data_IF_754268584354
#
_entry.id   IF_754268584354
#
_cell.length_a   1.000
_cell.length_b   1.000
_cell.length_c   1.000
_cell.angle_alpha   90.00
_cell.angle_beta   90.00
_cell.angle_gamma   90.00
#
_symmetry.space_group_name_H-M   'P 1'
#
loop_
_entity.id
_entity.type
_entity.pdbx_description
1 polymer ?
#
# COMPACT_ATOMS: atom_id res chain seq x y z
N UNK A 1 -7.17 -13.70 13.85
CA UNK A 1 -6.91 -12.69 14.38
C UNK A 1 -5.79 -12.26 15.73
N UNK A 2 -4.69 -12.35 14.81
CA UNK A 2 -3.41 -12.27 15.72
C UNK A 2 -2.38 -11.43 15.43
N UNK A 3 -2.01 -10.05 16.04
CA UNK A 3 -1.50 -8.71 15.53
C UNK A 3 -0.14 -9.59 16.14
N UNK A 4 0.84 -9.38 15.32
CA UNK A 4 2.16 -9.40 15.88
C UNK A 4 2.75 -7.73 15.54
N UNK A 5 2.92 -7.24 16.21
CA UNK A 5 3.22 -5.58 16.05
C UNK A 5 4.58 -5.79 17.23
N UNK A 6 5.64 -5.83 16.81
CA UNK A 6 6.54 -5.27 18.00
C UNK A 6 6.59 -3.95 17.74
N UNK A 7 5.34 -3.48 18.47
CA UNK A 7 5.48 -2.75 19.34
C UNK A 7 6.85 -2.64 20.58
N UNK A 8 8.07 -2.57 19.81
CA UNK A 8 8.83 -1.80 21.08
C UNK A 8 8.75 -0.68 21.50
N UNK A 9 8.04 -0.31 22.68
CA UNK A 9 7.86 0.74 22.94
C UNK A 9 9.37 1.18 23.87
N UNK A 10 10.29 2.67 23.09
CA UNK A 10 11.33 3.06 24.34
C UNK A 10 11.86 3.27 25.10
N UNK A 11 11.83 1.45 25.57
CA UNK A 11 12.49 1.13 26.48
C UNK A 11 14.35 0.79 26.44
N UNK A 12 14.76 0.31 25.49
CA UNK A 12 15.97 -0.09 24.93
C UNK A 12 16.70 0.37 24.10
N UNK A 13 16.73 1.42 23.76
CA UNK A 13 17.54 2.40 23.08
C UNK A 13 18.98 2.57 22.55
N UNK A 14 19.51 2.14 23.45
CA UNK A 14 21.04 1.76 23.74
C UNK A 14 21.44 0.01 22.96
N UNK A 15 20.60 -0.49 23.01
CA UNK A 15 20.96 -1.93 22.91
C UNK A 15 20.91 -2.42 21.41
N UNK A 16 20.44 -1.38 20.69
CA UNK A 16 20.40 -1.75 19.09
C UNK A 16 20.66 -0.67 18.22
N UNK A 17 21.92 0.37 18.01
CA UNK A 17 22.26 1.60 17.84
C UNK A 17 22.70 1.30 16.26
N UNK A 18 22.19 0.38 15.60
CA UNK A 18 22.52 -0.37 14.12
C UNK A 18 21.48 -1.02 13.27
N UNK A 19 20.19 -0.85 14.25
CA UNK A 19 19.04 -1.56 13.22
C UNK A 19 18.75 -1.31 12.56
N UNK A 20 18.10 -0.97 11.74
CA UNK A 20 17.11 -0.43 10.73
C UNK A 20 15.79 -0.98 11.02
N UNK A 21 14.98 0.10 11.56
CA UNK A 21 12.97 -0.25 12.10
C UNK A 21 12.05 -0.26 10.41
N UNK A 22 12.07 -1.29 9.94
CA UNK A 22 10.74 -0.80 8.81
C UNK A 22 9.95 -1.45 8.79
N UNK A 23 8.57 -1.21 8.48
CA UNK A 23 7.47 -1.89 8.61
C UNK A 23 6.83 -2.56 7.38
N UNK A 24 5.91 -3.76 7.79
CA UNK A 24 5.78 -4.38 6.10
C UNK A 24 4.95 -3.73 5.38
N UNK A 25 5.39 -3.19 3.96
CA UNK A 25 4.36 -2.82 2.96
C UNK A 25 2.99 -3.37 2.37
N UNK A 26 3.47 -4.86 2.81
CA UNK A 26 1.80 -4.98 2.76
C UNK A 26 0.96 -4.71 3.38
N UNK A 27 0.32 -4.62 4.64
CA UNK A 27 -0.04 -4.16 5.74
C UNK A 27 -0.24 -2.69 5.49
N UNK A 28 0.71 -1.81 4.65
CA UNK A 28 0.54 -0.44 4.23
C UNK A 28 -0.70 -0.35 3.17
N UNK A 29 -0.44 -1.31 1.67
CA UNK A 29 -1.47 -1.28 0.88
C UNK A 29 -2.37 -2.02 1.55
N UNK A 30 -2.62 -3.09 2.60
CA UNK A 30 -3.83 -2.91 2.76
C UNK A 30 -4.64 -1.48 2.95
N UNK A 31 -3.76 -1.26 4.30
CA UNK A 31 -4.34 0.07 4.58
C UNK A 31 -5.11 1.18 3.65
N UNK A 32 -4.19 1.69 2.75
CA UNK A 32 -4.85 2.20 0.90
C UNK A 32 -6.19 1.53 1.07
N UNK A 33 -6.01 0.60 0.96
CA UNK A 33 -7.71 -0.26 0.64
C UNK A 33 -8.58 0.31 1.15
N UNK A 34 -8.53 -0.55 2.28
CA UNK A 34 -9.27 0.31 3.40
C UNK A 34 -9.69 1.87 3.49
N UNK A 35 -9.15 2.75 2.67
CA UNK A 35 -9.03 4.14 3.31
C UNK A 35 -10.28 4.35 1.60
N UNK A 36 -9.93 3.40 0.65
CA UNK A 36 -10.21 3.54 -0.70
C UNK A 36 -11.91 3.15 -0.37
N UNK A 37 -12.21 1.91 -0.16
CA UNK A 37 -13.39 1.25 0.16
C UNK A 37 -14.14 2.03 1.18
N UNK A 38 -13.66 3.58 1.51
CA UNK A 38 -14.54 4.17 2.12
C UNK A 38 -15.82 5.24 1.26
N UNK A 39 -14.70 5.87 0.09
CA UNK A 39 -15.13 6.74 -0.70
C UNK A 39 -16.52 6.21 -1.55
N UNK A 40 -16.78 4.83 -2.18
CA UNK A 40 -17.60 4.57 -2.86
C UNK A 40 -19.07 5.01 -2.08
N UNK A 41 -19.21 5.26 -0.85
CA UNK A 41 -20.20 5.17 0.11
C UNK A 41 -20.77 7.03 0.40
N UNK A 42 -20.22 7.37 -0.65
CA UNK A 42 -20.40 9.16 -1.14
C UNK A 42 -21.08 9.13 -1.88
N UNK A 43 -22.16 9.98 -2.31
CA UNK A 43 -22.90 10.05 -3.61
C UNK A 43 -22.41 10.37 -4.67
N UNK A 44 -22.01 9.72 -5.62
CA UNK A 44 -21.52 10.00 -6.85
C UNK A 44 -20.15 9.62 -6.72
N UNK A 45 -19.88 8.81 -5.93
CA UNK A 45 -18.04 8.61 -5.32
C UNK A 45 -17.97 6.22 -6.00
N UNK A 46 -19.26 6.21 -6.56
CA UNK A 46 -19.24 4.59 -6.73
C UNK A 46 -18.44 3.96 -7.14
N UNK A 47 -17.68 4.21 -8.82
CA UNK A 47 -16.85 3.94 -9.55
C UNK A 47 -15.24 3.98 -8.61
N UNK A 48 -15.06 4.91 -7.65
CA UNK A 48 -13.99 4.51 -6.86
C UNK A 48 -14.17 3.05 -6.49
N UNK A 49 -14.95 2.24 -6.00
CA UNK A 49 -14.57 0.96 -6.21
C UNK A 49 -14.05 0.09 -7.50
N UNK A 50 -14.72 0.21 -8.36
CA UNK A 50 -13.38 -0.01 -9.38
C UNK A 50 -12.23 0.05 -9.21
N UNK A 51 -12.13 1.63 -9.08
CA UNK A 51 -10.62 1.40 -9.19
C UNK A 51 -9.25 1.08 -8.09
N UNK A 52 -10.41 1.09 -6.98
CA UNK A 52 -9.55 0.93 -5.45
C UNK A 52 -8.57 -0.99 -5.29
N UNK A 53 -8.81 -2.12 -6.40
CA UNK A 53 -7.90 -3.16 -6.79
C UNK A 53 -6.97 -2.83 -7.41
N UNK A 54 -6.88 -1.78 -8.12
CA UNK A 54 -5.75 -1.22 -9.57
C UNK A 54 -5.15 -0.55 -8.57
N UNK A 55 -5.23 0.44 -8.19
CA UNK A 55 -4.56 1.29 -7.38
C UNK A 55 -3.41 0.85 -6.14
N UNK A 56 -4.35 -0.26 -5.28
CA UNK A 56 -3.89 -1.19 -4.14
C UNK A 56 -2.08 -1.69 -5.25
N UNK A 57 -3.19 -2.55 -6.36
CA UNK A 57 -1.87 -3.18 -7.09
C UNK A 57 -0.80 -2.18 -7.58
N UNK A 58 -1.27 -1.03 -7.64
CA UNK A 58 0.30 -0.37 -8.52
C UNK A 58 0.72 0.47 -7.58
N UNK A 59 0.38 0.70 -6.34
CA UNK A 59 1.06 0.98 -5.19
C UNK A 59 2.42 -0.13 -4.45
N UNK A 60 1.59 -1.67 -4.82
CA UNK A 60 2.31 -2.53 -4.50
C UNK A 60 3.51 -2.34 -5.82
N UNK A 61 3.41 -2.79 -7.08
CA UNK A 61 4.30 -2.66 -8.25
C UNK A 61 4.88 -1.45 -8.18
N UNK A 62 5.00 -0.37 -7.53
CA UNK A 62 5.80 0.79 -7.50
C UNK A 62 7.05 0.31 -6.38
N UNK A 63 7.17 -0.40 -6.34
CA UNK A 63 8.29 -1.11 -5.07
C UNK A 63 9.92 -0.04 -5.42
N UNK A 64 9.69 0.04 -6.68
CA UNK A 64 11.64 0.48 -6.55
C UNK A 64 11.63 1.99 -7.23
N UNK A 65 10.37 2.78 -7.36
CA UNK A 65 10.95 3.80 -7.97
C UNK A 65 10.46 4.95 -6.85
N UNK A 66 10.01 4.89 -5.47
CA UNK A 66 9.79 5.50 -4.47
C UNK A 66 11.01 5.49 -3.80
N UNK A 67 11.58 5.00 -3.85
CA UNK A 67 13.20 4.90 -3.34
C UNK A 67 14.12 5.66 -3.90
N UNK A 68 14.10 5.66 -4.94
CA UNK A 68 15.23 5.86 -5.93
C UNK A 68 15.06 7.43 -6.30
N UNK A 69 13.61 7.92 -6.92
CA UNK A 69 13.24 9.22 -7.09
C UNK A 69 12.39 9.98 -6.18
N UNK A 70 12.67 11.36 -5.65
CA UNK A 70 11.76 11.48 -4.05
C UNK A 70 10.60 12.57 -5.34
N UNK A 71 10.15 12.14 -6.31
CA UNK A 71 9.35 13.09 -7.37
C UNK A 71 8.34 11.70 -8.06
N UNK A 72 7.13 12.43 -7.59
CA UNK A 72 5.95 12.25 -8.94
C UNK A 72 5.60 10.85 -8.95
N UNK A 73 5.83 9.76 -8.78
CA UNK A 73 5.58 7.78 -8.84
C UNK A 73 3.98 7.71 -8.62
N UNK A 74 3.77 8.33 -7.26
CA UNK A 74 2.78 8.31 -6.49
C UNK A 74 1.48 8.93 -7.79
N UNK A 75 1.85 10.06 -7.91
CA UNK A 75 0.56 10.95 -8.90
C UNK A 75 0.58 10.42 -10.11
N UNK A 76 1.62 9.27 -10.42
CA UNK A 76 1.41 8.24 -11.61
C UNK A 76 0.20 7.58 -11.85
N UNK A 77 0.03 6.76 -10.62
CA UNK A 77 -1.56 6.32 -10.66
C UNK A 77 -2.87 7.44 -10.66
N UNK A 78 -2.83 8.95 -10.44
CA UNK A 78 -3.49 9.50 -10.55
C UNK A 78 -3.54 9.75 -12.12
N UNK A 79 -2.31 10.21 -12.86
CA UNK A 79 -2.80 10.40 -14.31
C UNK A 79 -3.41 9.17 -14.99
N UNK A 80 -2.85 7.91 -15.02
CA UNK A 80 -3.38 6.49 -15.30
C UNK A 80 -4.94 6.20 -14.77
N UNK A 81 -5.47 6.68 -13.74
CA UNK A 81 -7.06 6.55 -13.56
C UNK A 81 -7.55 7.52 -14.31
N UNK A 82 -6.82 8.44 -14.92
CA UNK A 82 -7.62 9.37 -15.87
C UNK A 82 -7.29 9.39 -17.10
N UNK A 83 -6.78 8.31 -17.74
CA UNK A 83 -6.10 7.54 -18.90
C UNK A 83 -5.21 8.36 -18.96
N UNK A 84 -4.77 8.81 -18.21
CA UNK A 84 -3.04 9.69 -18.98
C UNK A 84 -1.56 9.02 -18.61
N UNK A 85 -1.26 8.28 -20.06
CA UNK A 85 -0.06 7.68 -19.81
C UNK A 85 1.37 8.11 -19.92
N UNK A 86 1.26 9.56 -20.63
CA UNK A 86 2.40 10.25 -20.10
C UNK A 86 1.89 12.22 -20.00
N UNK A 87 2.89 12.49 -19.47
CA UNK A 87 2.99 13.98 -18.67
C UNK A 87 4.17 14.73 -19.14
N UNK A 88 3.67 15.69 -18.47
CA UNK A 88 5.15 16.58 -18.70
C UNK A 88 6.59 16.20 -17.64
N UNK A 89 5.92 15.38 -17.01
CA UNK A 89 7.22 15.13 -15.73
C UNK A 89 7.49 13.73 -15.76
N UNK A 90 6.96 12.79 -16.62
CA UNK A 90 7.06 11.25 -16.53
C UNK A 90 5.72 10.90 -17.33
N UNK A 91 6.19 9.25 -17.28
CA UNK A 91 4.85 8.68 -18.16
C UNK A 91 4.57 7.18 -17.04
N UNK A 92 3.51 6.62 -17.82
CA UNK A 92 2.85 5.46 -16.34
C UNK A 92 3.98 4.30 -16.48
N UNK A 93 4.17 4.49 -15.23
CA UNK A 93 5.06 3.19 -15.02
C UNK A 93 4.46 1.90 -14.73
N UNK A 94 3.30 1.84 -14.53
CA UNK A 94 2.01 0.59 -14.81
C UNK A 94 3.08 -0.43 -15.71
N UNK A 95 3.10 -1.34 -14.86
CA UNK A 95 3.78 -2.81 -15.89
C UNK A 95 2.50 -3.15 -16.35
N UNK A 96 2.23 -4.50 -17.28
CA UNK A 96 1.56 -4.68 -18.06
C UNK A 96 0.37 -4.57 -17.89
N UNK A 97 -0.30 -4.21 -18.34
CA UNK A 97 -1.86 -4.02 -17.98
C UNK A 97 -2.04 -5.33 -17.07
N UNK A 98 -2.63 -5.21 -15.40
CA UNK A 98 -2.89 -6.01 -14.66
C UNK A 98 -4.38 -6.31 -15.29
N UNK A 99 -4.85 -7.65 -15.49
CA UNK A 99 -6.25 -8.28 -15.76
C UNK A 99 -7.00 -7.42 -14.99
N UNK A 100 -6.89 -6.26 -14.10
CA UNK A 100 -7.56 -6.03 -13.17
C UNK A 100 -8.17 -4.70 -13.53
N UNK A 101 -7.61 -3.99 -15.25
CA UNK A 101 -7.77 -2.92 -15.41
C UNK A 101 -8.43 -2.88 -16.90
N UNK A 102 -9.10 -4.23 -17.05
CA UNK A 102 -9.29 -4.58 -19.41
C UNK A 102 -10.86 -3.84 -18.21
N UNK A 103 -10.98 -3.69 -19.08
CA UNK A 103 -12.62 -2.76 -19.45
C UNK A 103 -12.73 -1.86 -18.29
N UNK A 104 -12.37 -0.68 -17.75
CA UNK A 104 -12.91 -0.04 -16.62
C UNK A 104 -12.76 1.30 -17.33
N UNK A 105 -13.75 2.38 -16.75
CA UNK A 105 -13.95 3.43 -17.18
C UNK A 105 -12.66 4.23 -16.69
N UNK A 106 -11.76 4.91 -17.68
CA UNK A 106 -11.42 6.16 -17.09
C UNK A 106 -12.08 7.09 -16.04
N UNK A 107 -11.49 7.85 -15.09
CA UNK A 107 -11.95 8.96 -14.24
C UNK A 107 -12.04 10.59 -15.17
N UNK A 108 -13.10 11.02 -15.39
CA UNK A 108 -12.79 12.56 -15.21
C UNK A 108 -12.51 13.24 -14.38
N UNK A 109 -11.16 13.94 -14.43
CA UNK A 109 -10.10 14.37 -13.24
C UNK A 109 -11.11 15.35 -12.38
N UNK A 110 -12.28 16.32 -13.05
CA UNK A 110 -13.51 17.22 -12.40
C UNK A 110 -14.44 16.38 -11.46
N UNK A 111 -14.65 15.10 -12.23
CA UNK A 111 -15.28 14.15 -11.23
C UNK A 111 -14.84 13.77 -9.71
N UNK A 112 -15.86 14.18 -8.87
CA UNK A 112 -16.36 13.65 -7.73
C UNK A 112 -15.22 12.47 -7.06
N UNK A 113 -15.41 11.71 -7.99
CA UNK A 113 -14.86 9.88 -7.71
C UNK A 113 -13.56 10.45 -7.87
N UNK A 114 -12.82 11.14 -9.00
CA UNK A 114 -11.24 11.21 -8.77
C UNK A 114 -11.16 12.21 -7.58
N UNK A 115 -11.41 13.31 -6.94
CA UNK A 115 -11.02 14.17 -6.27
C UNK A 115 -10.87 13.09 -4.66
N UNK A 116 -12.08 12.62 -4.84
CA UNK A 116 -11.59 11.56 -3.54
C UNK A 116 -10.91 10.42 -3.37
N UNK A 117 -10.63 10.24 -4.45
CA UNK A 117 -8.97 8.96 -4.55
C UNK A 117 -7.77 10.06 -4.23
N UNK A 118 -8.20 11.58 -5.09
CA UNK A 118 -6.70 12.30 -4.67
C UNK A 118 -6.53 12.64 -3.28
N UNK A 119 -7.60 12.84 -2.76
CA UNK A 119 -7.57 12.52 -1.37
C UNK A 119 -7.27 12.13 -0.28
N UNK A 120 -7.38 10.56 -0.83
CA UNK A 120 -6.69 9.24 0.02
C UNK A 120 -5.12 9.19 -0.66
N UNK A 121 -4.71 9.67 -1.59
CA UNK A 121 -4.01 8.81 -2.49
C UNK A 121 -2.74 10.07 -1.88
N UNK A 122 -3.62 11.14 -1.63
CA UNK A 122 -2.56 12.46 -1.52
C UNK A 122 -2.36 12.78 0.08
N UNK A 123 -3.17 12.12 0.84
CA UNK A 123 -3.52 12.10 2.26
C UNK A 123 -1.64 12.31 2.81
N UNK A 124 -1.14 13.56 3.17
CA UNK A 124 0.10 14.21 4.04
C UNK A 124 0.17 13.33 5.12
N UNK A 125 -0.36 12.73 5.91
CA UNK A 125 -0.42 11.53 7.04
C UNK A 125 0.13 10.06 6.20
N UNK A 126 -0.68 9.82 5.25
CA UNK A 126 -0.04 8.64 4.89
C UNK A 126 1.40 8.77 4.11
N UNK A 127 1.15 9.79 3.26
CA UNK A 127 2.47 10.03 2.86
C UNK A 127 3.53 9.93 3.52
N UNK A 128 3.82 11.07 4.57
CA UNK A 128 5.09 11.11 5.57
C UNK A 128 5.33 9.81 6.39
N UNK A 129 4.07 8.80 6.29
CA UNK A 129 4.89 7.43 6.72
C UNK A 129 5.31 6.54 6.05
N UNK A 130 5.86 6.48 4.57
CA UNK A 130 6.37 5.82 3.60
C UNK A 130 8.20 6.11 4.03
N UNK A 131 8.80 6.78 4.94
CA UNK A 131 9.99 6.72 5.65
C UNK A 131 10.31 5.26 6.48
N UNK A 132 9.09 4.66 7.14
CA UNK A 132 8.69 3.47 7.24
C UNK A 132 8.80 2.12 6.83
N UNK A 133 8.55 2.44 5.39
CA UNK A 133 8.67 1.37 4.06
C UNK A 133 10.04 1.71 3.10
N UNK A 134 10.59 2.33 3.18
CA UNK A 134 11.40 2.69 1.75
C UNK A 134 12.23 1.48 1.81
N UNK A 135 12.86 0.08 2.69
CA UNK A 135 13.02 -0.78 2.56
C UNK A 135 12.52 -1.85 1.63
N UNK A 136 11.19 -1.65 1.54
CA UNK A 136 9.93 -2.27 0.78
C UNK A 136 10.11 -4.54 1.38
N UNK A 137 10.14 -4.33 2.67
CA UNK A 137 10.21 -5.99 3.59
C UNK A 137 8.22 -6.35 3.35
N UNK A 138 8.62 -7.57 3.72
CA UNK A 138 7.59 -8.07 3.53
C UNK A 138 7.80 -9.18 4.03
N UNK A 139 6.90 -10.02 5.37
CA UNK A 139 6.67 -10.95 6.64
C UNK A 139 6.05 -11.98 6.11
N UNK A 140 5.56 -12.48 4.36
CA UNK A 140 4.83 -13.40 4.33
C UNK A 140 5.43 -14.59 4.76
N UNK A 141 6.93 -14.15 4.61
CA UNK A 141 7.26 -16.02 4.66
C UNK A 141 7.11 -16.49 6.15
N UNK A 142 7.65 -15.87 6.85
CA UNK A 142 7.54 -15.70 8.42
C UNK A 142 6.07 -16.15 8.53
N UNK A 143 5.26 -15.15 8.47
CA UNK A 143 3.63 -15.53 8.50
C UNK A 143 3.39 -17.06 8.21
N UNK A 144 3.49 -17.40 6.89
CA UNK A 144 3.53 -18.33 6.52
C UNK A 144 3.55 -19.70 7.41
N UNK A 145 5.39 -19.31 7.91
CA UNK A 145 6.14 -20.21 8.85
C UNK A 145 5.47 -20.55 9.99
N UNK A 146 4.66 -18.89 11.15
CA UNK A 146 3.98 -19.18 12.28
C UNK A 146 2.40 -19.81 11.64
N UNK A 147 1.95 -19.78 10.34
CA UNK A 147 1.23 -20.38 10.19
C UNK A 147 0.74 -22.02 10.11
N UNK A 148 2.19 -22.44 9.73
CA UNK A 148 2.70 -23.69 9.60
C UNK A 148 2.30 -24.51 11.34
N UNK A 149 3.10 -23.82 12.16
CA UNK A 149 3.78 -23.90 12.95
C UNK A 149 2.45 -24.18 14.10
N UNK A 150 1.43 -22.78 13.99
CA UNK A 150 -0.13 -22.98 14.67
C UNK A 150 -0.40 -23.92 14.64
N UNK A 151 -0.45 -24.97 13.17
CA UNK A 151 -1.14 -25.62 12.88
C UNK A 151 -0.48 -27.21 12.50
N UNK A 152 0.76 -26.99 13.05
CA UNK A 152 1.61 -28.52 13.49
C UNK A 152 2.25 -28.89 14.43
N UNK A 153 2.42 -27.98 14.79
CA UNK A 153 2.91 -28.27 16.49
C UNK A 153 1.85 -28.15 17.39
N UNK A 154 2.44 -28.63 18.40
CA UNK A 154 1.39 -28.80 20.15
C UNK A 154 1.11 -27.65 20.19
N UNK A 155 0.24 -26.85 20.62
CA UNK A 155 -0.42 -25.95 21.47
C UNK A 155 0.51 -25.49 22.27
N UNK A 156 0.86 -26.64 23.46
CA UNK A 156 1.87 -26.61 24.60
C UNK A 156 2.56 -28.14 24.72
N UNK A 157 3.75 -28.10 24.64
CA UNK A 157 4.57 -28.64 25.30
C UNK A 157 5.40 -28.26 26.31
N UNK A 158 5.01 -28.46 27.83
CA UNK A 158 5.49 -27.70 29.25
C UNK A 158 6.89 -28.18 28.93
N UNK A 159 7.84 -27.82 28.69
CA UNK A 159 9.31 -28.12 28.99
C UNK A 159 9.83 -28.23 30.33
N UNK A 160 9.48 -29.58 31.08
CA UNK A 160 9.67 -29.74 32.30
C UNK A 160 11.78 -29.33 32.83
#
# INVERSE_FOLDING_TARGET
>A
MYYVFFNLPEKHPKEFGNHFHALDVWHKSIKLLKKLAKAPKVKNCEAVAEWSEAIRNHFWFVRIVMVMKRNNSCFGVLHHIAGEHEWADGECTCGPLVATEVGKTCLDKNSKAFKEIHKVVLDQRFLKSFHQYVTFRHTNKLENFNSMLLKYAPKRVGYQ
#
